data_IF_282137383603
#
_entry.id   IF_282137383603
#
_cell.length_a   1.000
_cell.length_b   1.000
_cell.length_c   1.000
_cell.angle_alpha   90.00
_cell.angle_beta   90.00
_cell.angle_gamma   90.00
#
_symmetry.space_group_name_H-M   'P 1'
#
loop_
_entity.id
_entity.type
_entity.pdbx_description
1 polymer ?
#
# COMPACT_ATOMS: atom_id res chain seq x y z
N UNK A 1 -19.70 -17.88 -6.16
CA UNK A 1 -18.68 -16.67 -6.83
C UNK A 1 -17.28 -16.30 -5.93
N UNK A 2 -16.56 -16.39 -6.03
CA UNK A 2 -14.93 -16.26 -5.30
C UNK A 2 -14.73 -14.37 -5.66
N UNK A 3 -14.72 -13.54 -4.30
CA UNK A 3 -14.57 -12.59 -4.65
C UNK A 3 -12.91 -11.78 -4.45
N UNK A 4 -12.36 -13.20 -3.84
CA UNK A 4 -10.88 -12.89 -2.91
C UNK A 4 -10.22 -12.04 -4.01
N UNK A 5 -10.26 -12.37 -4.66
CA UNK A 5 -9.35 -12.07 -6.09
C UNK A 5 -9.76 -10.70 -6.86
N UNK A 6 -10.68 -9.65 -5.82
CA UNK A 6 -10.81 -8.51 -5.60
C UNK A 6 -10.70 -7.45 -4.58
N UNK A 7 -10.22 -8.52 -3.36
CA UNK A 7 -9.59 -7.87 -2.08
C UNK A 7 -8.55 -7.64 -2.06
N UNK A 8 -8.33 -5.82 -1.16
CA UNK A 8 -6.98 -5.63 -1.08
C UNK A 8 -6.71 -5.72 0.54
N UNK A 9 -5.76 -6.65 1.11
CA UNK A 9 -5.86 -7.05 2.60
C UNK A 9 -4.86 -5.88 2.74
N UNK A 10 -5.73 -5.18 3.90
CA UNK A 10 -4.75 -3.99 4.22
C UNK A 10 -4.32 -3.98 5.88
N UNK A 11 -3.05 -3.40 6.07
CA UNK A 11 -2.58 -3.25 7.34
C UNK A 11 -1.74 -1.95 7.38
N UNK A 12 -2.76 -0.76 7.97
CA UNK A 12 -2.32 0.48 8.33
C UNK A 12 -1.62 1.27 9.45
N UNK A 13 -2.23 0.70 10.18
CA UNK A 13 -1.52 1.04 11.96
C UNK A 13 -0.16 0.98 11.79
N UNK A 14 0.21 2.65 12.37
CA UNK A 14 1.49 2.84 12.44
C UNK A 14 2.46 1.85 13.34
N UNK A 15 1.68 1.49 14.43
CA UNK A 15 2.40 0.41 15.24
C UNK A 15 2.55 -0.65 14.83
N UNK A 16 2.17 -1.16 13.48
CA UNK A 16 2.37 -2.43 13.24
C UNK A 16 3.59 -3.15 13.13
N UNK A 17 3.97 -4.11 13.26
CA UNK A 17 5.27 -4.72 13.77
C UNK A 17 5.84 -6.10 12.06
N UNK A 18 7.08 -6.06 11.74
CA UNK A 18 6.89 -7.12 10.54
C UNK A 18 6.70 -8.26 11.11
N UNK A 19 5.94 -9.13 11.46
CA UNK A 19 5.41 -10.42 11.87
C UNK A 19 4.10 -10.06 11.68
N UNK A 20 3.14 -8.88 11.90
CA UNK A 20 1.87 -8.96 11.47
C UNK A 20 1.80 -8.69 10.00
N UNK A 21 2.92 -8.06 9.38
CA UNK A 21 2.99 -7.94 7.99
C UNK A 21 3.18 -8.99 7.53
N UNK A 22 3.65 -10.21 7.79
CA UNK A 22 4.26 -11.26 7.54
C UNK A 22 2.50 -12.53 7.37
N UNK A 23 2.12 -11.96 7.88
CA UNK A 23 0.91 -12.72 8.47
C UNK A 23 0.42 -12.23 7.57
N UNK A 24 0.10 -10.85 7.17
CA UNK A 24 -0.82 -10.49 6.19
C UNK A 24 -0.42 -11.10 4.55
N UNK A 25 0.62 -11.08 4.56
CA UNK A 25 1.01 -11.69 3.03
C UNK A 25 0.58 -12.92 3.13
N UNK A 26 0.62 -13.64 4.56
CA UNK A 26 0.62 -15.25 4.66
C UNK A 26 -0.90 -15.67 3.88
N UNK A 27 -1.77 -14.44 4.92
CA UNK A 27 -3.13 -15.25 4.26
C UNK A 27 -3.50 -14.60 3.10
N UNK A 28 -3.07 -13.57 2.52
CA UNK A 28 -3.40 -12.90 1.11
C UNK A 28 -2.80 -14.38 0.06
N UNK A 29 -1.82 -14.98 0.84
CA UNK A 29 -1.71 -16.00 -0.34
C UNK A 29 -2.39 -17.06 -0.02
N UNK A 30 -2.64 -17.26 1.07
CA UNK A 30 -4.11 -18.74 1.55
C UNK A 30 -5.13 -18.38 0.74
N UNK A 31 -5.98 -17.18 0.74
CA UNK A 31 -6.76 -16.68 0.44
C UNK A 31 -6.94 -16.54 -1.07
N UNK A 32 -6.29 -15.90 -1.58
CA UNK A 32 -5.85 -15.69 -2.96
C UNK A 32 -6.38 -13.91 -3.40
N UNK A 33 -5.90 -13.53 -2.56
CA UNK A 33 -6.58 -11.87 -2.29
C UNK A 33 -5.70 -11.55 -3.64
N UNK A 34 -6.45 -10.21 -4.20
CA UNK A 34 -5.54 -9.54 -4.96
C UNK A 34 -4.34 -8.71 -4.80
N UNK A 35 -4.43 -7.90 -3.70
CA UNK A 35 -3.29 -7.29 -3.08
C UNK A 35 -3.15 -7.27 -1.37
N UNK A 36 -2.12 -7.29 -1.05
CA UNK A 36 -1.98 -6.32 0.45
C UNK A 36 -1.74 -4.78 -0.06
N UNK A 37 -1.99 -4.42 0.92
CA UNK A 37 -1.67 -2.46 1.00
C UNK A 37 -1.19 -2.58 2.20
N UNK A 38 -0.19 -1.54 2.15
CA UNK A 38 0.48 -1.60 3.36
C UNK A 38 1.22 -0.15 3.54
N UNK A 39 2.08 0.42 4.34
CA UNK A 39 2.74 1.86 4.89
C UNK A 39 3.71 1.57 3.74
N UNK A 40 4.44 2.57 3.35
CA UNK A 40 5.83 2.33 1.94
C UNK A 40 6.97 2.16 3.17
N UNK A 41 6.77 1.85 4.19
CA UNK A 41 8.07 1.60 4.93
C UNK A 41 7.84 -0.04 4.46
N UNK A 42 6.96 -0.74 4.39
CA UNK A 42 6.66 -2.52 4.79
C UNK A 42 7.01 -2.70 3.17
N UNK A 43 6.87 -1.95 1.94
CA UNK A 43 6.79 -2.37 0.88
C UNK A 43 8.28 -3.59 0.26
N UNK A 44 9.47 -3.16 1.05
CA UNK A 44 10.05 -4.00 0.64
C UNK A 44 9.75 -5.73 1.32
N UNK A 45 9.32 -5.46 2.46
CA UNK A 45 8.93 -7.33 3.28
C UNK A 45 7.84 -7.66 2.32
N UNK A 46 7.15 -7.01 2.15
CA UNK A 46 5.64 -7.68 1.51
C UNK A 46 6.12 -7.78 0.47
N UNK A 47 7.50 -7.31 -0.45
CA UNK A 47 7.56 -7.75 -1.89
C UNK A 47 8.26 -9.14 -2.08
N UNK A 48 9.06 -9.47 -1.07
CA UNK A 48 9.95 -10.59 -0.93
C UNK A 48 9.38 -11.29 -0.51
N UNK A 49 8.08 -11.24 0.88
CA UNK A 49 7.35 -12.66 1.26
C UNK A 49 6.19 -12.53 -0.36
N UNK A 50 5.85 -11.54 -1.11
CA UNK A 50 4.84 -12.09 -2.18
C UNK A 50 5.34 -12.81 -3.39
N UNK A 51 6.65 -12.84 -3.29
CA UNK A 51 7.16 -13.50 -4.50
C UNK A 51 7.09 -14.41 -5.36
N UNK A 52 6.81 -14.37 -6.59
CA UNK A 52 6.21 -15.58 -7.58
C UNK A 52 4.80 -15.81 -6.75
N UNK A 53 4.21 -15.15 -6.16
CA UNK A 53 2.60 -15.23 -6.01
C UNK A 53 1.54 -15.25 -6.73
N UNK A 54 2.09 -13.72 -7.53
CA UNK A 54 1.10 -13.11 -8.43
C UNK A 54 -0.15 -11.97 -7.59
N UNK A 55 0.13 -11.76 -6.54
CA UNK A 55 -0.28 -10.98 -5.38
C UNK A 55 0.07 -9.98 -5.78
N UNK A 56 -0.68 -8.53 -6.04
CA UNK A 56 0.22 -6.89 -5.88
C UNK A 56 0.08 -6.37 -4.31
N UNK A 57 1.23 -5.91 -4.69
CA UNK A 57 1.52 -5.03 -3.55
C UNK A 57 1.56 -4.08 -3.79
N UNK A 58 0.42 -3.16 -3.01
CA UNK A 58 -0.07 -1.59 -2.80
C UNK A 58 0.79 -1.21 -2.01
N UNK A 59 1.11 0.00 -2.03
CA UNK A 59 1.78 1.43 -1.04
C UNK A 59 0.74 2.32 -0.96
N UNK A 60 -0.12 2.85 0.32
CA UNK A 60 -0.31 4.44 0.78
C UNK A 60 0.73 4.85 0.23
N UNK A 61 0.44 6.40 -0.24
CA UNK A 61 0.91 7.18 -0.62
C UNK A 61 0.62 8.97 0.05
N UNK A 62 1.47 9.32 1.30
CA UNK A 62 0.78 10.85 2.07
C UNK A 62 -0.52 10.74 2.98
N UNK A 63 -0.37 9.34 3.14
CA UNK A 63 -1.53 8.16 4.33
C UNK A 63 -1.15 9.09 5.78
N UNK A 64 -1.46 9.23 6.41
CA UNK A 64 -3.60 9.30 6.58
C UNK A 64 -3.83 10.54 5.88
N UNK A 65 -3.27 11.51 6.18
CA UNK A 65 -4.17 13.32 5.91
C UNK A 65 -3.78 13.30 4.68
N UNK A 66 -3.07 13.28 3.96
CA UNK A 66 -2.74 13.48 2.37
C UNK A 66 -2.23 15.13 2.26
N UNK A 67 -2.08 16.10 3.49
CA UNK A 67 -1.47 17.03 3.70
C UNK A 67 0.13 17.48 3.18
N UNK A 68 0.56 16.88 2.55
CA UNK A 68 1.83 16.98 2.43
C UNK A 68 2.01 17.65 0.74
N UNK A 69 3.24 18.02 0.64
CA UNK A 69 3.52 18.70 -0.61
C UNK A 69 3.72 17.83 -2.10
N UNK A 70 3.25 18.17 -2.86
CA UNK A 70 3.41 17.39 -4.32
C UNK A 70 4.65 16.18 -4.30
N UNK A 71 5.91 16.99 -4.10
CA UNK A 71 6.74 16.34 -3.92
C UNK A 71 7.32 15.41 -3.50
N UNK A 72 6.65 15.68 -2.11
CA UNK A 72 7.42 14.39 -1.02
C UNK A 72 6.17 13.49 -1.52
N UNK A 73 5.04 13.60 -2.18
CA UNK A 73 4.25 12.44 -2.61
C UNK A 73 5.06 11.69 -3.40
N UNK A 74 5.01 12.78 -4.33
CA UNK A 74 5.92 11.73 -5.59
C UNK A 74 7.19 11.12 -4.94
N UNK A 75 7.95 11.55 -4.48
CA UNK A 75 9.61 10.91 -4.00
C UNK A 75 8.67 9.25 -3.04
N UNK A 76 7.39 9.50 -1.97
CA UNK A 76 7.43 8.15 -1.39
C UNK A 76 6.75 7.29 -2.47
N UNK A 77 5.74 7.66 -3.41
CA UNK A 77 5.33 6.57 -4.57
C UNK A 77 6.87 5.96 -5.72
N UNK A 78 7.67 7.15 -5.84
CA UNK A 78 8.40 6.51 -6.67
C UNK A 78 9.49 5.21 -5.77
N UNK A 79 9.88 5.86 -4.72
CA UNK A 79 10.58 4.87 -3.40
C UNK A 79 9.71 3.69 -3.33
N UNK A 80 8.03 3.79 -3.24
CA UNK A 80 7.39 2.41 -3.00
C UNK A 80 7.75 1.53 -4.33
N UNK A 81 7.62 2.33 -5.35
CA UNK A 81 7.92 1.00 -6.77
C UNK A 81 9.28 0.63 -6.94
N UNK A 82 10.29 1.51 -6.61
CA UNK A 82 11.30 1.22 -6.37
C UNK A 82 11.66 -0.29 -5.14
N UNK A 83 10.57 0.09 -4.50
CA UNK A 83 10.72 -1.38 -3.71
C UNK A 83 10.05 -2.68 -3.72
N UNK A 84 9.26 -2.80 -5.01
CA UNK A 84 8.56 -3.50 -5.34
C UNK A 84 7.04 -3.56 -5.29
N UNK A 85 6.74 -2.25 -4.87
CA UNK A 85 5.51 -1.65 -4.84
C UNK A 85 4.57 -2.07 -6.75
N UNK A 86 3.21 -2.37 -6.79
CA UNK A 86 2.84 -2.10 -8.08
C UNK A 86 1.57 -1.88 -8.26
N UNK A 87 1.17 -1.27 -6.78
CA UNK A 87 -0.34 -0.28 -7.07
C UNK A 87 0.27 1.12 -5.97
N UNK A 88 -0.59 1.95 -6.21
CA UNK A 88 0.10 3.40 -5.36
C UNK A 88 -1.49 3.94 -4.93
N UNK A 89 -1.61 4.06 -3.84
CA UNK A 89 -2.66 4.25 -2.94
C UNK A 89 -2.61 5.74 -3.01
N UNK A 90 -2.89 6.66 -3.52
CA UNK A 90 -2.23 8.64 -3.36
C UNK A 90 -3.77 9.12 -2.83
N UNK A 91 -3.56 9.71 -1.05
CA UNK A 91 -4.37 10.42 -0.45
C UNK A 91 -4.10 11.72 -0.64
N UNK A 92 -5.57 12.64 -1.47
CA UNK A 92 -5.86 13.68 -1.38
C UNK A 92 -5.44 14.88 -0.67
N UNK A 93 -5.03 15.96 -1.18
CA UNK A 93 -4.81 16.82 0.27
C UNK A 93 -6.02 17.51 0.10
N UNK A 94 -6.75 17.19 0.79
CA UNK A 94 -8.72 17.62 0.79
C UNK A 94 -8.57 19.19 1.30
N UNK A 95 -7.58 19.76 1.93
CA UNK A 95 -8.19 21.36 2.18
C UNK A 95 -7.70 21.80 0.22
N UNK A 96 -6.37 21.51 -0.35
CA UNK A 96 -6.65 22.21 -1.49
C UNK A 96 -7.95 21.77 -2.47
N UNK A 97 -8.56 20.83 -2.29
CA UNK A 97 -9.54 19.77 -3.16
C UNK A 97 -11.17 21.11 -3.16
N UNK A 98 -10.78 21.29 -1.54
CA UNK A 98 -11.77 22.15 -1.48
C UNK A 98 -11.55 23.73 -1.56
N UNK A 99 -10.51 24.01 -1.38
CA UNK A 99 -10.41 24.99 -2.23
C UNK A 99 -10.15 25.50 -4.08
N UNK A 100 -10.65 25.02 -4.40
CA UNK A 100 -10.63 24.15 -5.59
C UNK A 100 -9.30 24.44 -6.60
N UNK A 101 -8.22 24.23 -6.06
CA UNK A 101 -6.71 23.98 -6.23
C UNK A 101 -6.65 22.57 -6.67
N UNK A 102 -7.10 22.22 -7.63
CA UNK A 102 -6.53 20.79 -8.46
C UNK A 102 -4.98 21.02 -8.85
#
# INVERSE_FOLDING_TARGET
MNYADRIDHTLLKPEAVPEQIRNLCREAKEYGFHSVCVNSSYVPLCAEELKNSGIAVCSVVGFPLGAMSTRAKASEAAGAVLDGASEIDMVLHIGMVKSGNW
#
